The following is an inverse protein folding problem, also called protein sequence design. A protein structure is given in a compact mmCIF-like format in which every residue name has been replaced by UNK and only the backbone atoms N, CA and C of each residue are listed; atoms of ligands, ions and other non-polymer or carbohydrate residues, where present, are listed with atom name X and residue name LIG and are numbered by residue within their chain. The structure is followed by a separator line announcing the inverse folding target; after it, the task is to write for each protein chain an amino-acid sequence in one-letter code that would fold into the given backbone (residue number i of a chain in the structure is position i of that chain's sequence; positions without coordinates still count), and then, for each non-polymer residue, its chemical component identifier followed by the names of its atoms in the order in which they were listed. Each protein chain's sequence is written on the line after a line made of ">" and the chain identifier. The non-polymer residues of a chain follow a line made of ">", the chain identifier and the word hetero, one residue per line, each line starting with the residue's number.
data_IF_702874697962
#
_entry.id   IF_702874697962
#
_cell.length_a   1.000
_cell.length_b   1.000
_cell.length_c   1.000
_cell.angle_alpha   90.00
_cell.angle_beta   90.00
_cell.angle_gamma   90.00
#
_symmetry.space_group_name_H-M   'P 1'
#
loop_
_entity.id
_entity.type
_entity.pdbx_description
1 polymer ?
#
# COMPACT_ATOMS: atom_id res chain seq x y z
N UNK A 1 39.96 -43.10 -11.78
CA UNK A 1 39.90 -41.92 -12.42
C UNK A 1 39.60 -41.66 -13.19
N UNK A 2 39.50 -42.98 -14.39
CA UNK A 2 38.58 -42.60 -16.08
C UNK A 2 37.06 -42.63 -15.29
N UNK A 3 36.16 -42.90 -14.53
CA UNK A 3 35.26 -42.93 -13.98
C UNK A 3 34.70 -41.75 -13.62
N UNK A 4 35.71 -41.16 -12.74
CA UNK A 4 35.16 -39.59 -12.32
C UNK A 4 35.31 -38.38 -13.46
N UNK A 5 36.34 -38.91 -14.31
CA UNK A 5 36.20 -38.04 -15.47
C UNK A 5 34.83 -38.17 -16.32
N UNK A 6 34.76 -39.59 -16.54
CA UNK A 6 33.06 -39.22 -17.82
C UNK A 6 32.13 -38.96 -17.23
N UNK A 7 32.26 -38.69 -15.39
CA UNK A 7 30.76 -38.07 -14.50
C UNK A 7 31.02 -36.43 -14.82
N UNK A 8 32.50 -36.23 -14.52
CA UNK A 8 32.11 -34.66 -14.94
C UNK A 8 32.25 -33.99 -16.12
N UNK A 9 31.84 -35.27 -17.19
CA UNK A 9 31.90 -34.99 -18.70
C UNK A 9 30.66 -34.40 -18.58
N UNK A 10 29.56 -35.74 -18.45
CA UNK A 10 28.23 -35.37 -18.74
C UNK A 10 27.66 -35.10 -17.71
N UNK A 11 28.12 -34.26 -16.73
CA UNK A 11 27.60 -33.46 -15.58
C UNK A 11 28.08 -32.01 -16.44
N UNK A 12 29.19 -31.60 -16.85
CA UNK A 12 28.95 -30.29 -17.99
C UNK A 12 27.99 -29.97 -19.18
N UNK A 13 27.99 -31.24 -19.81
CA UNK A 13 27.50 -31.24 -20.88
C UNK A 13 25.83 -31.17 -21.09
N UNK A 14 24.98 -31.53 -19.28
CA UNK A 14 23.92 -31.29 -19.23
C UNK A 14 23.85 -30.17 -18.37
N UNK A 15 24.84 -29.35 -17.95
CA UNK A 15 24.28 -27.99 -17.88
C UNK A 15 24.73 -26.72 -19.08
N UNK A 16 25.27 -27.62 -20.16
CA UNK A 16 25.52 -26.89 -20.99
C UNK A 16 23.62 -26.46 -22.20
N UNK A 17 23.28 -27.77 -22.06
CA UNK A 17 22.06 -28.01 -22.89
C UNK A 17 20.85 -27.23 -22.23
N UNK A 18 20.95 -26.95 -20.70
CA UNK A 18 19.83 -25.80 -20.24
C UNK A 18 20.11 -24.10 -20.44
N UNK A 19 21.28 -24.16 -20.77
CA UNK A 19 21.72 -22.45 -21.03
C UNK A 19 21.28 -22.72 -22.99
N UNK A 20 21.16 -23.23 -23.34
CA UNK A 20 20.47 -23.47 -25.36
C UNK A 20 18.91 -23.28 -25.67
N UNK A 21 18.20 -22.95 -23.99
CA UNK A 21 16.93 -23.06 -24.46
C UNK A 21 16.03 -21.80 -23.61
N UNK A 22 16.50 -20.54 -24.40
CA UNK A 22 15.66 -19.62 -24.66
C UNK A 22 16.18 -18.53 -25.31
N UNK A 23 16.00 -18.82 -26.94
CA UNK A 23 15.96 -17.92 -27.56
C UNK A 23 15.72 -17.91 -29.04
N UNK A 24 14.49 -18.43 -29.47
CA UNK A 24 13.91 -18.03 -30.99
C UNK A 24 12.65 -19.03 -31.05
N UNK A 25 11.57 -17.93 -30.99
CA UNK A 25 9.84 -18.64 -31.59
C UNK A 25 9.37 -17.02 -31.28
N UNK A 26 9.61 -16.17 -31.88
CA UNK A 26 7.98 -15.06 -32.28
C UNK A 26 8.84 -14.48 -33.62
N UNK A 27 8.76 -15.35 -34.40
CA UNK A 27 8.43 -14.86 -36.08
C UNK A 27 6.84 -15.45 -36.17
N UNK A 28 6.07 -14.45 -36.40
CA UNK A 28 4.40 -15.25 -36.91
C UNK A 28 3.65 -14.68 -35.90
N UNK A 29 2.85 -13.53 -36.16
CA UNK A 29 2.06 -12.73 -36.05
C UNK A 29 1.95 -11.01 -36.24
N UNK A 30 2.72 -10.96 -37.47
CA UNK A 30 2.46 -9.68 -38.31
C UNK A 30 0.91 -10.12 -39.40
N UNK A 31 0.10 -10.26 -39.07
CA UNK A 31 -1.25 -10.14 -39.94
C UNK A 31 -2.03 -8.54 -39.72
N UNK A 32 -1.46 -7.72 -40.44
CA UNK A 32 -2.51 -6.38 -40.52
C UNK A 32 -2.60 -5.80 -39.54
N UNK A 33 -1.74 -4.87 -38.93
CA UNK A 33 -1.97 -3.93 -38.04
C UNK A 33 -2.34 -2.58 -39.35
N UNK A 34 -3.09 -1.62 -39.77
CA UNK A 34 -2.98 -0.45 -40.44
C UNK A 34 -2.01 -0.03 -39.85
N UNK A 35 -1.24 1.38 -41.05
CA UNK A 35 -0.64 2.17 -40.86
C UNK A 35 -0.43 2.97 -39.32
N UNK A 36 -1.99 2.94 -38.90
CA UNK A 36 -2.96 3.76 -38.29
C UNK A 36 -2.64 3.24 -36.66
N UNK A 37 -2.71 2.13 -36.82
CA UNK A 37 -2.54 1.44 -35.34
C UNK A 37 -1.24 1.33 -35.27
N UNK A 38 -0.08 1.33 -36.26
CA UNK A 38 1.20 1.54 -35.95
C UNK A 38 1.35 2.73 -35.45
N UNK A 39 1.06 3.89 -35.75
CA UNK A 39 1.09 5.24 -35.72
C UNK A 39 0.81 5.32 -33.90
N UNK A 40 -0.60 5.01 -33.84
CA UNK A 40 -0.86 4.84 -32.65
C UNK A 40 -0.16 4.03 -31.08
N UNK A 41 1.08 3.42 -32.18
CA UNK A 41 1.76 2.61 -31.09
C UNK A 41 3.15 3.77 -30.89
N UNK A 42 3.58 4.27 -31.76
CA UNK A 42 4.01 5.38 -31.22
C UNK A 42 3.90 6.79 -30.65
N UNK A 43 2.82 7.08 -30.15
CA UNK A 43 1.67 7.75 -29.75
C UNK A 43 0.90 6.52 -28.23
N UNK A 44 2.09 5.49 -28.57
CA UNK A 44 1.38 4.01 -27.24
C UNK A 44 1.39 4.76 -26.20
N UNK A 45 -0.02 4.61 -25.34
CA UNK A 45 -0.63 4.73 -23.90
C UNK A 45 0.54 4.86 -23.15
N UNK A 46 0.77 6.08 -23.21
CA UNK A 46 2.39 5.83 -21.97
C UNK A 46 1.73 5.20 -20.85
N UNK A 47 1.89 3.83 -20.63
CA UNK A 47 0.94 3.20 -19.64
C UNK A 47 1.89 3.84 -18.39
N UNK A 48 1.19 4.32 -17.30
CA UNK A 48 1.92 4.80 -15.84
C UNK A 48 1.40 6.12 -15.65
N UNK A 49 2.39 6.82 -14.98
CA UNK A 49 2.82 7.77 -13.97
C UNK A 49 3.58 8.59 -14.86
N UNK A 50 4.73 8.18 -15.07
CA UNK A 50 6.11 8.77 -15.23
C UNK A 50 5.94 9.73 -16.13
N UNK A 51 5.15 10.53 -17.13
CA UNK A 51 5.33 11.19 -18.14
C UNK A 51 4.02 12.35 -17.78
N UNK A 52 2.89 11.74 -16.51
CA UNK A 52 1.89 12.46 -16.21
C UNK A 52 1.97 12.00 -15.00
N UNK A 53 2.46 12.48 -13.85
CA UNK A 53 2.55 12.31 -12.54
C UNK A 53 1.03 12.79 -11.79
N UNK A 54 0.03 13.63 -12.02
CA UNK A 54 -0.63 14.31 -11.29
C UNK A 54 -1.95 13.21 -11.75
N UNK A 55 -2.16 12.33 -12.32
CA UNK A 55 -3.09 11.20 -12.62
C UNK A 55 -2.91 10.25 -11.31
N UNK A 56 -2.05 10.39 -10.61
CA UNK A 56 -2.45 9.74 -9.28
C UNK A 56 -2.80 10.48 -8.33
N UNK A 57 -2.84 11.70 -8.40
CA UNK A 57 -4.05 12.26 -7.68
C UNK A 57 -5.91 12.36 -7.81
N UNK A 58 -5.78 12.10 -9.02
CA UNK A 58 -7.45 12.04 -9.63
C UNK A 58 -8.06 11.18 -9.20
N UNK A 59 -7.91 10.41 -8.18
CA UNK A 59 -8.71 9.02 -8.24
C UNK A 59 -9.16 9.50 -7.08
N UNK A 60 -10.49 9.93 -7.23
CA UNK A 60 -11.55 9.52 -6.21
C UNK A 60 -11.49 8.16 -5.29
N UNK A 61 -11.81 7.89 -4.42
CA UNK A 61 -12.25 8.75 -3.08
C UNK A 61 -10.77 9.81 -2.58
N UNK A 62 -11.25 10.84 -2.02
CA UNK A 62 -10.69 12.33 -1.65
C UNK A 62 -9.41 12.03 -1.11
N UNK A 63 -9.23 10.91 -0.08
CA UNK A 63 -8.33 11.16 1.00
C UNK A 63 -7.38 10.10 1.02
N UNK A 64 -6.85 9.56 -0.59
CA UNK A 64 -5.76 8.32 -0.72
C UNK A 64 -5.03 9.37 -1.27
N UNK A 65 -3.57 10.10 -0.60
CA UNK A 65 -2.36 10.77 -0.74
C UNK A 65 -1.56 9.87 -1.77
N UNK A 66 -1.89 9.59 -3.29
CA UNK A 66 -0.92 8.97 -4.04
C UNK A 66 0.07 10.06 -4.78
N UNK A 67 1.60 8.98 -5.03
CA UNK A 67 2.19 9.67 -5.82
C UNK A 67 2.85 8.51 -6.97
N UNK A 68 3.24 8.79 -7.73
CA UNK A 68 4.13 8.44 -8.90
C UNK A 68 5.45 7.88 -8.54
N UNK A 69 5.45 6.66 -8.42
CA UNK A 69 6.75 5.97 -7.22
C UNK A 69 7.09 4.97 -8.76
N UNK A 70 7.91 4.80 -9.62
CA UNK A 70 8.47 4.02 -10.06
C UNK A 70 7.46 3.76 -11.30
N UNK A 71 6.69 4.71 -12.42
CA UNK A 71 6.20 4.30 -13.24
C UNK A 71 4.24 4.14 -12.52
N UNK A 72 4.12 3.97 -11.31
CA UNK A 72 2.69 3.10 -10.67
C UNK A 72 2.54 4.52 -9.32
N UNK A 73 1.24 4.41 -9.36
CA UNK A 73 0.72 5.45 -8.39
C UNK A 73 0.69 4.59 -7.30
N UNK A 74 1.70 5.22 -5.83
CA UNK A 74 1.58 4.39 -4.91
C UNK A 74 0.79 5.38 -3.48
N UNK A 75 0.21 4.49 -2.68
CA UNK A 75 -0.02 5.26 -1.92
C UNK A 75 0.85 5.37 -0.62
N UNK A 76 0.89 6.69 -0.56
CA UNK A 76 1.82 7.59 0.49
C UNK A 76 1.53 8.21 1.58
N UNK A 77 0.16 7.58 1.89
CA UNK A 77 -1.08 8.14 2.98
C UNK A 77 -0.81 7.06 4.22
N UNK A 78 -0.57 5.50 3.57
CA UNK A 78 -1.32 4.63 4.87
C UNK A 78 0.17 3.15 4.19
N UNK A 79 1.26 3.71 3.37
CA UNK A 79 1.98 2.41 3.14
C UNK A 79 2.80 2.41 4.16
N UNK A 80 3.72 1.96 4.83
CA UNK A 80 4.69 1.35 5.35
C UNK A 80 5.74 1.59 4.71
N UNK A 81 6.22 1.36 3.56
CA UNK A 81 7.08 1.71 2.81
C UNK A 81 7.06 2.76 2.13
N UNK A 82 6.29 3.26 1.68
CA UNK A 82 6.08 4.72 1.35
C UNK A 82 5.49 5.81 1.89
N UNK A 83 6.06 6.13 3.33
CA UNK A 83 5.24 6.94 4.08
C UNK A 83 5.94 8.59 3.69
N UNK A 84 4.94 9.22 3.05
CA UNK A 84 5.28 10.47 2.31
C UNK A 84 5.80 10.87 1.55
N UNK A 85 6.53 9.73 0.62
CA UNK A 85 7.55 9.83 -0.33
C UNK A 85 7.61 8.68 -0.64
N UNK A 86 7.81 8.18 -1.67
CA UNK A 86 8.35 6.69 -2.02
C UNK A 86 9.35 6.30 -1.35
N UNK A 87 9.96 5.26 -0.84
CA UNK A 87 11.05 4.39 -0.69
C UNK A 87 10.96 5.20 0.97
N UNK A 88 10.45 5.86 1.38
CA UNK A 88 10.54 6.27 3.32
C UNK A 88 9.75 5.22 3.74
N UNK A 89 10.53 4.14 4.08
CA UNK A 89 10.20 3.20 5.65
C UNK A 89 9.80 4.22 7.02
N UNK A 90 8.67 3.66 7.47
CA UNK A 90 8.68 4.11 8.92
C UNK A 90 9.59 3.61 9.97
N UNK A 91 10.19 3.75 10.84
CA UNK A 91 10.81 3.40 12.41
C UNK A 91 10.39 2.02 12.47
N UNK A 92 10.80 1.26 13.56
CA UNK A 92 10.23 -0.25 13.81
C UNK A 92 9.41 0.31 14.94
N UNK A 93 8.07 -0.35 14.84
CA UNK A 93 6.61 0.08 15.61
C UNK A 93 6.40 1.00 15.39
N UNK A 94 6.62 1.83 14.42
CA UNK A 94 6.00 3.33 13.68
C UNK A 94 4.67 2.74 12.38
N UNK A 95 4.04 3.60 12.78
CA UNK A 95 2.76 3.64 11.61
C UNK A 95 2.53 4.70 10.59
N UNK A 96 2.68 4.21 9.06
CA UNK A 96 2.44 5.45 8.40
C UNK A 96 0.92 6.20 8.68
N UNK A 97 0.78 6.98 8.92
CA UNK A 97 -0.78 7.60 9.46
C UNK A 97 -0.74 9.10 8.85
N UNK A 98 -1.40 9.19 7.36
CA UNK A 98 -1.38 10.35 6.76
C UNK A 98 0.20 11.11 6.42
N UNK A 99 0.14 10.16 5.87
CA UNK A 99 1.96 10.17 5.40
C UNK A 99 2.87 10.93 6.33
N UNK A 100 2.67 10.61 7.55
CA UNK A 100 3.66 10.59 8.65
C UNK A 100 3.76 9.87 9.30
N UNK A 101 5.01 9.03 9.35
CA UNK A 101 4.89 8.23 10.22
C UNK A 101 5.01 8.17 12.00
N UNK A 102 4.70 7.90 12.92
CA UNK A 102 3.52 7.77 14.18
C UNK A 102 3.54 6.79 14.64
N UNK A 103 4.34 7.20 16.15
CA UNK A 103 4.43 6.03 16.99
C UNK A 103 3.18 5.67 17.69
N UNK A 104 2.44 4.57 17.14
CA UNK A 104 1.17 4.10 17.37
C UNK A 104 1.27 3.58 18.80
N UNK A 105 2.21 3.62 19.44
CA UNK A 105 2.54 2.41 21.24
C UNK A 105 2.30 3.66 21.72
N UNK A 106 2.62 5.26 21.73
CA UNK A 106 2.33 5.96 22.63
C UNK A 106 1.72 7.13 22.64
N UNK A 107 1.26 7.42 20.86
CA UNK A 107 0.30 8.43 20.47
C UNK A 107 -0.58 8.48 20.69
N UNK A 108 -1.21 9.39 21.67
CA UNK A 108 -3.13 9.39 21.98
C UNK A 108 -3.78 9.58 21.49
N UNK A 109 -3.66 9.87 19.86
CA UNK A 109 -4.10 10.64 19.25
C UNK A 109 -4.58 8.89 17.83
N UNK A 110 -2.96 8.07 18.29
CA UNK A 110 -3.12 7.46 17.12
C UNK A 110 -2.95 5.41 18.07
N UNK A 111 -3.18 5.43 19.06
CA UNK A 111 -3.12 4.51 19.77
C UNK A 111 -3.26 3.33 19.34
N UNK A 112 -2.73 2.00 19.27
CA UNK A 112 -2.72 0.78 18.68
C UNK A 112 -2.97 1.05 17.14
N UNK A 113 -3.46 1.92 16.27
CA UNK A 113 -3.98 2.19 14.97
C UNK A 113 -4.24 3.84 14.52
N UNK A 114 -4.20 4.55 13.50
CA UNK A 114 -4.25 5.56 13.03
C UNK A 114 -5.58 5.98 13.52
N UNK A 115 -5.66 7.33 13.75
CA UNK A 115 -7.02 7.56 14.01
C UNK A 115 -7.48 6.91 15.02
N UNK A 116 -6.92 6.21 15.96
CA UNK A 116 -7.58 5.98 17.23
C UNK A 116 -7.14 6.93 18.25
N UNK A 117 -8.11 7.75 18.69
CA UNK A 117 -8.15 8.51 20.00
C UNK A 117 -8.18 7.81 20.89
N UNK A 118 -7.92 8.12 22.30
CA UNK A 118 -7.68 7.89 23.63
C UNK A 118 -8.92 9.07 24.28
N UNK A 119 -9.28 7.98 25.12
CA UNK A 119 -10.57 8.92 26.04
C UNK A 119 -10.02 9.89 26.67
N UNK A 120 -10.64 11.25 26.80
CA UNK A 120 -9.96 11.84 27.93
C UNK A 120 -9.43 11.57 28.86
N UNK A 121 -7.71 12.11 29.63
CA UNK A 121 -7.23 11.74 30.39
C UNK A 121 -6.60 10.37 30.69
N UNK A 122 -7.22 9.80 29.15
CA UNK A 122 -6.10 8.38 28.98
C UNK A 122 -5.05 8.41 28.86
N UNK A 123 -3.96 7.77 29.06
CA UNK A 123 -2.57 8.13 28.41
C UNK A 123 -2.80 6.31 27.64
N UNK A 124 -1.94 6.77 26.22
CA UNK A 124 -1.77 5.59 25.25
C UNK A 124 -0.34 5.19 25.76
N UNK A 125 -0.62 3.54 26.50
CA UNK A 125 0.85 2.18 26.06
C UNK A 125 0.13 1.23 25.85
N UNK A 126 1.83 1.04 25.48
CA UNK A 126 1.66 -0.22 24.76
C UNK A 126 0.79 -0.41 23.35
N UNK A 127 0.25 0.49 22.93
CA UNK A 127 -0.49 0.61 21.78
C UNK A 127 -2.04 0.71 22.64
N UNK A 128 -2.62 0.66 24.05
CA UNK A 128 -3.61 0.28 24.14
C UNK A 128 -3.99 2.10 25.13
N UNK A 129 -4.73 2.21 25.03
CA UNK A 129 -5.67 3.33 26.09
C UNK A 129 -5.93 2.73 27.68
N UNK A 130 -5.49 3.41 28.45
CA UNK A 130 -5.73 2.98 29.89
C UNK A 130 -5.34 2.28 30.25
N UNK A 131 -3.73 1.38 29.74
CA UNK A 131 -2.97 0.31 29.89
C UNK A 131 -2.61 0.60 31.44
N UNK A 132 -3.34 -0.37 32.23
CA UNK A 132 -2.62 -0.49 33.77
C UNK A 132 -2.98 1.12 34.42
N UNK A 133 -3.84 1.94 33.85
CA UNK A 133 -4.95 3.20 34.75
C UNK A 133 -5.83 2.47 35.73
N UNK A 134 -5.74 2.71 36.93
CA UNK A 134 -6.96 2.80 37.78
C UNK A 134 -8.31 3.40 36.58
N UNK A 135 -9.29 2.39 36.62
CA UNK A 135 -10.77 2.98 36.55
C UNK A 135 -10.94 4.37 36.64
N UNK A 136 -11.15 5.32 35.95
CA UNK A 136 -11.93 6.59 35.95
C UNK A 136 -13.07 6.31 37.55
N UNK A 137 -13.19 7.06 38.46
CA UNK A 137 -14.83 7.52 39.04
C UNK A 137 -15.42 7.05 37.89
N UNK A 138 -16.32 6.21 38.76
CA UNK A 138 -17.84 6.50 37.90
C UNK A 138 -18.75 7.43 37.94
N UNK A 139 -19.17 8.29 36.70
CA UNK A 139 -20.12 7.16 35.87
C UNK A 139 -18.99 7.19 34.73
N UNK A 140 -18.06 6.58 33.66
CA UNK A 140 -17.96 6.84 32.35
C UNK A 140 -19.26 5.39 31.53
N UNK A 141 -19.86 5.26 30.46
CA UNK A 141 -19.36 6.93 29.55
C UNK A 141 -20.59 7.72 29.87
N UNK A 142 -19.85 9.06 29.26
CA UNK A 142 -21.18 10.39 29.57
C UNK A 142 -22.39 9.47 29.24
N UNK A 143 -23.74 10.26 29.69
CA UNK A 143 -24.50 9.98 29.60
C UNK A 143 -24.42 10.57 27.88
N UNK A 144 -25.09 9.74 27.03
CA UNK A 144 -25.62 10.28 25.65
C UNK A 144 -26.66 11.46 25.94
N UNK A 145 -26.22 12.77 25.38
CA UNK A 145 -27.08 13.54 24.86
C UNK A 145 -28.66 13.00 24.31
N UNK A 146 -29.65 13.42 25.18
CA UNK A 146 -30.82 12.71 24.36
C UNK A 146 -31.60 12.87 23.28
N UNK A 147 -32.09 12.16 22.73
CA UNK A 147 -32.24 11.72 20.89
C UNK A 147 -33.41 13.43 21.14
N UNK A 148 -33.33 13.82 20.17
CA UNK A 148 -34.30 14.93 20.08
C UNK A 148 -35.98 14.34 19.83
N UNK A 149 -36.99 15.58 20.74
CA UNK A 149 -38.19 14.82 20.69
C UNK A 149 -38.73 14.03 19.53
N UNK A 150 -39.40 13.41 18.98
CA UNK A 150 -40.23 12.62 18.19
C UNK A 150 -41.37 14.28 17.86
N UNK A 151 -41.41 14.07 16.34
CA UNK A 151 -42.03 14.68 15.90
C UNK A 151 -43.70 14.33 15.93
N UNK A 152 -44.57 15.22 16.76
CA UNK A 152 -46.05 14.56 17.12
C UNK A 152 -46.75 13.88 15.83
N UNK A 153 -47.38 12.62 16.10
CA UNK A 153 -47.53 11.50 15.26
C UNK A 153 -48.79 12.50 14.28
N UNK A 154 -49.16 12.71 13.42
CA UNK A 154 -49.84 12.89 12.88
C UNK A 154 -51.28 11.93 12.34
N UNK A 155 -51.93 11.56 13.22
CA UNK A 155 -53.16 10.50 13.61
C UNK A 155 -54.13 11.73 13.29
N UNK A 156 -54.83 11.04 12.32
CA UNK A 156 -55.69 12.30 11.53
C UNK A 156 -57.25 11.91 12.40
#
# INVERSE_FOLDING_TARGET
>A
MKIIFTLLISLLFLTLESSHASHETEAMMKLNSSAWLEQSRHHGRRQGCWYKPWICKDQFPPFRRKLCCKNRCVDIGSDENNCGLCGIRCPFSWQCCNSVCVDIMINPFHCGSCANRCPFGSLCSYGLCGYAEPLPPFPFPPELPEPPPEPPSMNE
#
